data_IF_893334355714
#
_entry.id   IF_893334355714
#
_cell.length_a   1.000
_cell.length_b   1.000
_cell.length_c   1.000
_cell.angle_alpha   90.00
_cell.angle_beta   90.00
_cell.angle_gamma   90.00
#
_symmetry.space_group_name_H-M   'P 1'
#
loop_
_entity.id
_entity.type
_entity.pdbx_description
1 polymer ?
#
# COMPACT_ATOMS: atom_id res chain seq x y z
N UNK A 1 0.72 -41.79 12.98
CA UNK A 1 1.27 -40.36 12.38
C UNK A 1 0.67 -39.18 12.06
N UNK A 2 0.31 -38.13 13.24
CA UNK A 2 -0.30 -37.52 12.43
C UNK A 2 0.55 -36.45 11.72
N UNK A 3 0.04 -36.12 10.77
CA UNK A 3 0.38 -34.73 9.41
C UNK A 3 0.41 -33.82 10.53
N UNK A 4 1.23 -33.10 11.03
CA UNK A 4 1.07 -31.86 11.10
C UNK A 4 0.48 -31.03 9.75
N UNK A 5 -0.67 -30.41 9.72
CA UNK A 5 -0.86 -29.46 9.00
C UNK A 5 0.25 -28.31 8.77
N UNK A 6 0.71 -28.33 7.90
CA UNK A 6 1.77 -26.80 7.83
C UNK A 6 1.20 -25.98 8.22
N UNK A 7 1.09 -24.79 9.05
CA UNK A 7 0.57 -23.78 9.70
C UNK A 7 1.51 -22.74 8.48
N UNK A 8 0.56 -22.66 7.42
CA UNK A 8 0.35 -22.00 6.45
C UNK A 8 0.07 -20.49 6.80
N UNK A 9 0.72 -19.91 7.45
CA UNK A 9 0.27 -18.31 8.09
C UNK A 9 -0.50 -17.86 6.88
N UNK A 10 -1.35 -17.65 6.72
CA UNK A 10 -1.96 -16.50 5.99
C UNK A 10 -1.87 -15.21 5.99
N UNK A 11 -0.94 -14.82 5.33
CA UNK A 11 -0.56 -13.17 5.20
C UNK A 11 -1.45 -12.29 5.62
N UNK A 12 -2.76 -12.32 4.86
CA UNK A 12 -3.82 -11.37 4.84
C UNK A 12 -4.48 -11.47 6.22
N UNK A 13 -4.19 -12.21 7.90
CA UNK A 13 -4.70 -12.35 8.97
C UNK A 13 -3.65 -12.17 9.72
N UNK A 14 -2.06 -11.69 9.17
CA UNK A 14 -1.17 -11.78 10.40
C UNK A 14 -0.37 -9.91 10.07
N UNK A 15 -0.36 -9.84 8.76
CA UNK A 15 0.69 -8.75 8.31
C UNK A 15 -0.24 -7.03 8.72
N UNK A 16 0.16 -6.55 9.01
CA UNK A 16 -0.09 -5.31 9.95
C UNK A 16 1.36 -4.71 9.82
N UNK A 17 1.43 -2.70 9.17
CA UNK A 17 2.27 -2.26 9.90
C UNK A 17 1.98 -1.90 11.18
N UNK A 18 3.39 -1.47 12.19
CA UNK A 18 3.17 -1.73 13.93
C UNK A 18 2.53 -0.41 13.45
N UNK A 19 1.14 -0.64 15.10
CA UNK A 19 0.11 -0.14 15.10
C UNK A 19 0.83 1.16 16.52
N UNK A 20 -0.66 1.47 16.80
CA UNK A 20 -0.50 3.06 17.69
C UNK A 20 0.27 4.18 17.68
N UNK A 21 0.23 4.24 15.87
CA UNK A 21 0.84 5.63 15.39
C UNK A 21 2.45 5.29 15.22
N UNK A 22 3.14 4.25 15.43
CA UNK A 22 4.68 3.97 15.51
C UNK A 22 4.39 4.08 13.95
N UNK A 23 4.07 3.16 13.12
CA UNK A 23 4.62 3.44 11.34
C UNK A 23 4.18 5.03 10.87
N UNK A 24 3.55 5.92 11.28
CA UNK A 24 2.91 7.11 11.00
C UNK A 24 4.52 8.32 11.40
N UNK A 25 4.89 7.24 12.37
CA UNK A 25 5.71 8.69 13.29
C UNK A 25 7.09 8.17 12.78
N UNK A 26 7.85 6.97 11.98
CA UNK A 26 8.60 6.27 11.47
C UNK A 26 8.98 6.23 10.54
N UNK A 27 8.02 6.77 9.47
CA UNK A 27 8.38 6.41 7.64
C UNK A 27 8.16 8.01 6.73
N UNK A 28 9.03 8.85 7.36
CA UNK A 28 9.52 10.13 6.77
C UNK A 28 9.26 10.06 5.49
N UNK A 29 10.30 9.59 4.78
CA UNK A 29 10.46 8.97 3.71
C UNK A 29 8.88 8.59 2.78
N UNK A 30 7.99 7.96 3.24
CA UNK A 30 6.89 7.30 2.79
C UNK A 30 5.95 8.64 2.67
N UNK A 31 5.82 9.29 3.55
CA UNK A 31 5.35 10.86 3.89
C UNK A 31 5.70 11.73 2.98
N UNK A 32 7.40 12.10 2.56
CA UNK A 32 7.80 13.37 2.08
C UNK A 32 7.33 12.97 0.49
N UNK A 33 7.05 11.55 0.05
CA UNK A 33 6.55 10.44 -1.35
C UNK A 33 5.50 11.11 -1.76
N UNK A 34 4.38 10.56 -0.81
CA UNK A 34 3.08 11.13 -0.47
C UNK A 34 2.26 12.51 -0.52
N UNK A 35 3.05 13.28 -0.04
CA UNK A 35 2.99 14.82 -0.26
C UNK A 35 3.41 15.20 -1.51
N UNK A 36 4.50 14.95 -1.97
CA UNK A 36 4.58 14.91 -3.85
C UNK A 36 4.06 14.79 -4.27
N UNK A 37 2.82 13.88 -4.58
CA UNK A 37 1.50 13.86 -4.82
C UNK A 37 0.56 14.81 -4.83
N UNK A 38 0.69 15.73 -4.17
CA UNK A 38 -0.36 16.53 -4.05
C UNK A 38 -1.05 17.67 -5.26
N UNK A 39 0.08 17.60 -6.02
CA UNK A 39 -0.51 18.51 -7.07
C UNK A 39 -1.17 17.71 -8.00
N UNK A 40 -0.87 16.27 -8.32
CA UNK A 40 -1.35 15.11 -9.62
C UNK A 40 -2.81 14.59 -8.73
N UNK A 41 -3.06 14.82 -7.01
CA UNK A 41 -4.25 14.96 -6.54
C UNK A 41 -5.35 15.90 -7.05
N UNK A 42 -4.87 17.27 -6.84
CA UNK A 42 -5.22 18.30 -7.54
C UNK A 42 -6.10 18.20 -9.00
N UNK A 43 -5.13 17.53 -9.27
CA UNK A 43 -5.32 17.58 -11.15
C UNK A 43 -6.47 16.86 -11.36
N UNK A 44 -6.65 15.40 -10.48
CA UNK A 44 -7.20 14.55 -10.63
C UNK A 44 -8.62 14.71 -10.09
N UNK A 45 -8.60 15.82 -9.27
CA UNK A 45 -10.12 16.15 -8.61
C UNK A 45 -10.68 17.60 -9.81
N UNK A 46 -10.17 18.19 -10.37
CA UNK A 46 -10.31 18.82 -11.33
C UNK A 46 -11.36 18.14 -12.47
N UNK A 47 -10.29 17.03 -12.73
CA UNK A 47 -11.04 16.40 -14.50
C UNK A 47 -12.28 15.37 -13.70
N UNK A 48 -12.30 14.70 -12.40
CA UNK A 48 -13.57 13.62 -12.14
C UNK A 48 -14.69 14.84 -12.45
N UNK A 49 -15.71 14.02 -12.45
CA UNK A 49 -17.00 14.81 -12.75
C UNK A 49 -17.87 14.91 -11.31
N UNK A 50 -18.73 16.17 -11.66
CA UNK A 50 -19.50 16.63 -10.02
C UNK A 50 -20.44 15.79 -10.30
N UNK A 51 -20.35 15.08 -8.85
CA UNK A 51 -20.83 14.23 -8.03
C UNK A 51 -21.50 14.93 -7.19
N UNK A 52 -22.89 14.51 -7.08
CA UNK A 52 -23.18 15.25 -5.74
C UNK A 52 -22.96 14.28 -4.30
N UNK A 53 -22.26 13.22 -4.07
CA UNK A 53 -21.21 12.83 -3.23
C UNK A 53 -19.74 12.51 -3.86
N UNK A 54 -19.05 13.07 -3.02
CA UNK A 54 -17.28 12.59 -3.79
C UNK A 54 -17.08 11.65 -2.79
N UNK A 55 -16.53 10.38 -3.51
CA UNK A 55 -16.45 8.86 -2.58
C UNK A 55 -15.07 8.62 -3.04
N UNK A 56 -13.89 8.83 -2.05
CA UNK A 56 -12.29 8.73 -2.19
C UNK A 56 -12.12 7.31 -1.03
N UNK A 57 -10.89 6.73 -1.60
CA UNK A 57 -10.37 6.13 -1.07
C UNK A 57 -9.15 5.71 -1.21
N UNK A 58 -8.38 5.21 -0.18
CA UNK A 58 -7.10 4.99 0.64
C UNK A 58 -7.06 3.63 0.48
N UNK A 59 -6.09 3.12 -0.06
CA UNK A 59 -5.67 2.11 -0.61
C UNK A 59 -4.48 1.39 0.44
N UNK A 60 -4.32 0.62 1.16
CA UNK A 60 -3.21 0.19 2.61
C UNK A 60 -2.89 0.93 3.07
N UNK A 61 -3.74 1.78 4.08
CA UNK A 61 -3.57 2.81 4.97
C UNK A 61 -3.13 2.67 5.69
N UNK A 62 -2.38 1.52 6.07
CA UNK A 62 -2.25 1.45 7.55
C UNK A 62 -2.64 1.81 8.56
N UNK A 63 -1.90 3.19 9.77
CA UNK A 63 -2.40 3.72 10.61
C UNK A 63 -3.10 5.63 10.05
N UNK A 64 -3.29 5.53 8.69
CA UNK A 64 -3.91 6.70 8.36
C UNK A 64 -2.97 7.59 8.55
N UNK A 65 -1.92 7.86 9.33
CA UNK A 65 -1.47 9.22 9.51
C UNK A 65 -0.48 9.62 7.98
N UNK A 66 0.30 8.84 7.12
CA UNK A 66 1.35 9.46 6.34
C UNK A 66 0.40 10.13 5.08
N UNK A 67 -0.93 9.71 5.01
CA UNK A 67 -1.42 10.47 3.99
C UNK A 67 -2.77 11.00 4.22
N UNK A 68 -2.84 11.62 6.03
CA UNK A 68 -4.13 12.46 6.48
C UNK A 68 -3.57 13.89 5.93
N UNK A 69 -2.53 14.44 6.11
CA UNK A 69 -1.77 15.71 5.86
C UNK A 69 -2.33 16.14 4.40
N UNK A 70 -2.21 15.00 3.11
CA UNK A 70 -2.76 15.09 1.68
C UNK A 70 -4.13 15.38 1.48
N UNK A 71 -5.29 13.92 2.21
CA UNK A 71 -6.24 14.02 2.32
C UNK A 71 -6.48 15.60 2.77
N UNK A 72 -6.55 16.20 3.96
CA UNK A 72 -6.69 16.94 4.41
C UNK A 72 -6.13 18.33 3.72
N UNK A 73 -5.63 18.64 3.30
CA UNK A 73 -5.39 19.41 1.52
C UNK A 73 -5.95 19.78 0.64
N UNK A 74 -6.31 18.57 0.22
CA UNK A 74 -7.35 18.55 -0.44
C UNK A 74 -9.09 18.76 -0.67
N UNK A 75 -9.55 18.62 0.54
CA UNK A 75 -10.59 18.40 1.23
C UNK A 75 -10.68 20.12 1.96
N UNK A 76 -9.56 20.73 2.38
CA UNK A 76 -9.83 22.31 2.80
C UNK A 76 -9.68 23.00 1.15
N UNK A 77 -8.90 22.36 -0.01
CA UNK A 77 -9.20 23.37 -1.03
C UNK A 77 -10.61 23.04 -1.77
N UNK A 78 -11.29 22.11 -1.43
CA UNK A 78 -12.73 21.90 -2.23
C UNK A 78 -13.63 22.70 -1.16
N UNK A 79 -13.68 23.01 0.45
CA UNK A 79 -14.40 24.03 1.12
C UNK A 79 -14.30 25.14 0.95
N UNK A 80 -12.60 25.65 0.69
CA UNK A 80 -12.17 27.16 0.27
C UNK A 80 -12.86 27.30 -0.98
N UNK A 81 -13.30 26.25 -2.34
CA UNK A 81 -14.11 27.19 -3.37
C UNK A 81 -15.55 26.99 -3.34
N UNK A 82 -16.13 27.03 -1.59
CA UNK A 82 -17.81 26.81 -1.43
C UNK A 82 -18.31 25.65 -1.96
N UNK A 83 -17.48 24.47 -2.16
CA UNK A 83 -18.48 23.19 -2.21
C UNK A 83 -18.41 22.34 -0.75
N UNK A 84 -19.84 22.34 -0.70
CA UNK A 84 -20.16 22.22 0.87
C UNK A 84 -20.66 20.45 0.96
N UNK A 85 -20.01 19.75 -0.16
CA UNK A 85 -20.95 18.30 -0.32
C UNK A 85 -19.99 17.16 0.47
N UNK A 86 -21.28 16.26 0.19
CA UNK A 86 -20.72 15.16 1.26
C UNK A 86 -19.26 14.62 1.07
N UNK A 87 -18.58 14.41 1.54
CA UNK A 87 -17.22 13.66 1.23
C UNK A 87 -17.23 12.02 2.05
N UNK A 88 -17.31 10.72 1.37
CA UNK A 88 -16.74 9.95 1.85
C UNK A 88 -15.24 9.39 1.64
N UNK A 89 -14.17 8.97 2.73
CA UNK A 89 -13.49 9.02 2.54
C UNK A 89 -13.28 7.23 3.22
N UNK A 90 -12.52 6.60 2.18
CA UNK A 90 -12.78 4.52 2.88
C UNK A 90 -11.20 4.49 2.26
N UNK A 91 -10.68 4.53 3.97
CA UNK A 91 -9.44 3.78 4.24
C UNK A 91 -9.42 2.18 4.90
N UNK A 92 -8.80 1.63 3.56
CA UNK A 92 -8.37 0.33 3.70
C UNK A 92 -7.31 -0.71 4.12
N UNK A 93 -7.19 -1.78 4.63
CA UNK A 93 -6.27 -2.55 4.77
C UNK A 93 -6.18 -3.64 5.05
N UNK A 94 -5.72 -4.39 5.46
CA UNK A 94 -5.79 -6.08 6.41
C UNK A 94 -6.68 -5.83 7.51
N UNK A 95 -6.94 -7.10 7.44
CA UNK A 95 -8.02 -7.12 8.77
C UNK A 95 -7.45 -7.12 10.04
N UNK A 96 -6.31 -7.27 10.25
CA UNK A 96 -5.24 -7.03 11.22
C UNK A 96 -4.25 -5.44 11.70
N UNK A 97 -5.10 -4.85 10.30
CA UNK A 97 -4.61 -3.67 10.67
C UNK A 97 -5.16 -2.56 12.39
N UNK A 98 -4.40 -1.73 12.60
CA UNK A 98 -4.65 -0.65 13.53
C UNK A 98 -5.73 0.62 13.07
N UNK A 99 -7.55 0.07 12.60
CA UNK A 99 -8.28 0.96 12.69
C UNK A 99 -8.66 1.79 13.39
N UNK A 100 -8.40 1.42 15.12
CA UNK A 100 -8.61 1.86 16.33
C UNK A 100 -7.71 3.36 16.44
N UNK A 101 -6.24 3.32 15.73
CA UNK A 101 -5.60 4.37 15.61
C UNK A 101 -5.62 5.36 14.71
N UNK A 102 -6.44 4.91 13.40
CA UNK A 102 -6.87 5.47 12.13
C UNK A 102 -8.15 6.51 12.52
N UNK A 103 -8.91 5.41 13.23
CA UNK A 103 -10.10 6.38 13.84
C UNK A 103 -9.79 7.61 14.65
N UNK A 104 -9.12 6.98 15.64
CA UNK A 104 -8.13 9.03 16.45
C UNK A 104 -7.77 9.75 16.03
N UNK A 105 -7.29 9.12 14.73
CA UNK A 105 -5.89 10.40 14.20
C UNK A 105 -6.74 11.14 13.23
N UNK A 106 -7.92 10.81 12.26
CA UNK A 106 -8.86 11.16 11.66
C UNK A 106 -9.56 12.38 12.52
N UNK A 107 -10.17 11.53 14.02
CA UNK A 107 -10.74 12.21 14.67
C UNK A 107 -10.26 13.15 15.70
N UNK A 108 -8.80 13.79 15.49
CA UNK A 108 -8.04 14.72 16.62
C UNK A 108 -7.99 13.91 17.89
N UNK A 109 -8.10 12.66 18.08
CA UNK A 109 -7.69 12.15 19.47
C UNK A 109 -6.62 11.63 19.59
N UNK A 110 -5.68 11.48 18.78
CA UNK A 110 -4.42 10.88 18.73
C UNK A 110 -3.56 11.88 17.37
N UNK A 111 -2.44 11.44 17.59
CA UNK A 111 -1.23 12.51 16.65
C UNK A 111 -1.83 14.19 16.33
N UNK A 112 -1.69 14.56 14.93
CA UNK A 112 -1.81 16.09 15.21
C UNK A 112 -3.20 16.44 14.70
N UNK A 113 -3.83 17.09 15.80
CA UNK A 113 -5.49 17.42 15.47
C UNK A 113 -5.84 18.99 14.65
N UNK A 114 -4.67 19.20 14.55
CA UNK A 114 -4.66 20.61 12.89
C UNK A 114 -4.80 19.32 11.79
N UNK A 115 -4.62 18.71 11.61
CA UNK A 115 -5.36 17.46 10.44
C UNK A 115 -6.00 16.88 10.49
N UNK A 116 -7.12 16.48 11.80
CA UNK A 116 -8.23 16.58 11.81
C UNK A 116 -9.28 16.98 11.19
N UNK A 117 -9.06 16.47 9.45
CA UNK A 117 -10.24 16.85 8.49
C UNK A 117 -11.38 16.70 9.11
N UNK A 118 -11.79 15.19 9.99
CA UNK A 118 -13.47 14.82 10.02
C UNK A 118 -13.75 15.84 10.82
N UNK A 119 -12.98 16.34 12.31
CA UNK A 119 -13.48 17.26 12.76
C UNK A 119 -13.40 19.13 12.50
N UNK A 120 -12.44 19.48 10.86
CA UNK A 120 -12.46 20.45 10.83
C UNK A 120 -13.50 20.88 9.94
N UNK A 121 -13.72 19.90 9.47
CA UNK A 121 -14.93 20.46 8.02
C UNK A 121 -16.36 19.61 8.24
N UNK A 122 -17.23 20.34 7.61
CA UNK A 122 -18.81 19.38 8.60
C UNK A 122 -18.85 18.63 6.61
N UNK A 123 -19.45 17.45 6.42
CA UNK A 123 -20.55 16.32 5.63
C UNK A 123 -18.74 15.57 5.40
N UNK A 124 -18.03 15.20 6.27
CA UNK A 124 -16.81 14.67 6.01
C UNK A 124 -17.17 13.09 6.49
N UNK A 125 -17.42 11.92 5.88
CA UNK A 125 -17.43 10.45 6.70
C UNK A 125 -16.50 9.51 6.40
N UNK A 126 -15.67 9.65 7.49
CA UNK A 126 -14.58 8.41 7.06
C UNK A 126 -15.15 7.09 7.42
N UNK A 127 -14.42 6.21 6.93
CA UNK A 127 -14.72 4.58 6.89
C UNK A 127 -13.78 3.40 7.03
N UNK A 128 -13.50 2.33 7.65
CA UNK A 128 -12.88 1.28 7.60
C UNK A 128 -13.25 0.04 6.72
N UNK A 129 -12.22 -0.54 5.85
CA UNK A 129 -12.63 -1.49 5.30
C UNK A 129 -11.15 -2.83 5.36
N UNK A 130 -11.61 -3.46 6.11
CA UNK A 130 -10.37 -4.87 6.75
C UNK A 130 -10.53 -6.00 5.52
N UNK A 131 -10.33 -5.32 4.34
CA UNK A 131 -10.23 -6.16 3.15
C UNK A 131 -8.92 -5.77 2.07
N UNK A 132 -8.23 -7.18 1.82
CA UNK A 132 -7.21 -6.43 1.17
C UNK A 132 -7.76 -6.18 -0.39
N UNK A 133 -6.40 -4.95 -1.00
CA UNK A 133 -6.71 -4.55 -2.20
C UNK A 133 -6.60 -5.23 -3.78
N UNK A 134 -6.32 -6.48 -3.32
CA UNK A 134 -6.31 -7.29 -4.29
C UNK A 134 -7.38 -7.98 -5.30
N UNK A 135 -8.68 -7.38 -4.02
CA UNK A 135 -9.82 -7.57 -4.80
C UNK A 135 -10.44 -6.27 -4.54
N UNK A 136 -12.17 -6.53 -5.18
CA UNK A 136 -12.94 -5.32 -5.03
C UNK A 136 -13.93 -4.96 -3.87
N UNK A 137 -13.34 -3.67 -3.20
CA UNK A 137 -13.76 -3.17 -1.99
C UNK A 137 -14.80 -2.13 -1.83
N UNK A 138 -15.59 -1.45 -3.01
CA UNK A 138 -16.62 -0.70 -3.31
C UNK A 138 -17.67 -1.32 -4.14
N UNK A 139 -18.65 -0.81 -4.34
CA UNK A 139 -19.73 -1.44 -5.19
C UNK A 139 -19.45 -0.74 -6.85
N UNK A 140 -19.39 -1.27 -7.95
CA UNK A 140 -19.04 -1.32 -8.77
C UNK A 140 -19.43 0.72 -9.61
N UNK A 141 -18.93 1.45 -10.25
CA UNK A 141 -19.46 2.65 -10.26
C UNK A 141 -19.29 3.48 -9.21
N UNK A 142 -19.17 3.64 -8.00
CA UNK A 142 -19.42 4.17 -6.87
C UNK A 142 -17.91 5.34 -6.44
N UNK A 143 -16.58 4.35 -6.99
CA UNK A 143 -15.62 5.70 -6.62
C UNK A 143 -15.33 7.01 -6.98
N UNK A 144 -15.10 7.70 -7.28
CA UNK A 144 -14.30 9.18 -7.79
C UNK A 144 -12.89 8.95 -7.81
N UNK A 145 -12.64 9.23 -6.48
CA UNK A 145 -10.82 8.86 -6.22
C UNK A 145 -10.34 8.20 -5.98
N UNK A 146 -9.57 7.10 -6.34
CA UNK A 146 -8.66 5.71 -5.50
C UNK A 146 -6.93 6.75 -5.43
N UNK A 147 -6.44 6.64 -4.26
CA UNK A 147 -5.21 6.67 -3.90
C UNK A 147 -4.64 5.63 -3.36
N UNK A 148 -3.59 5.38 -3.69
CA UNK A 148 -2.33 4.10 -3.14
C UNK A 148 -1.29 4.66 -2.99
N UNK A 149 -0.68 4.30 -1.19
CA UNK A 149 0.73 4.66 -1.70
C UNK A 149 1.53 3.97 -0.76
N UNK A 150 2.67 3.29 -1.27
CA UNK A 150 3.92 2.26 -0.58
C UNK A 150 2.85 1.05 0.14
N UNK A 151 2.05 0.82 -0.76
CA UNK A 151 1.50 -0.47 -0.53
C UNK A 151 1.00 -2.04 -1.25
N UNK A 152 0.91 -1.12 -2.62
CA UNK A 152 0.84 -2.51 -3.76
C UNK A 152 1.88 -3.12 -4.36
N UNK A 153 3.15 -3.11 -3.84
CA UNK A 153 4.11 -3.83 -3.91
C UNK A 153 4.31 -5.58 -2.98
N UNK A 154 3.33 -5.53 -1.87
CA UNK A 154 2.59 -6.53 -0.96
C UNK A 154 2.26 -7.61 -2.50
N UNK A 155 2.32 -8.67 -2.28
CA UNK A 155 1.80 -9.80 -3.53
C UNK A 155 0.96 -10.41 -2.34
N UNK A 156 -0.23 -10.18 -2.89
CA UNK A 156 -1.62 -11.62 -2.07
C UNK A 156 -1.03 -12.70 -1.44
N UNK A 157 -0.04 -13.41 -1.89
CA UNK A 157 0.23 -14.90 -1.54
C UNK A 157 1.95 -14.83 -1.31
N UNK A 158 2.98 -15.78 -0.59
CA UNK A 158 4.13 -16.19 -0.43
C UNK A 158 3.92 -17.16 -2.11
N UNK A 159 4.75 -16.62 -3.05
CA UNK A 159 4.85 -18.04 -4.27
C UNK A 159 6.05 -19.08 -3.80
N UNK A 160 7.09 -18.31 -3.14
CA UNK A 160 7.75 -19.27 -2.73
C UNK A 160 9.11 -18.94 -1.71
N UNK A 161 9.65 -20.00 -0.83
CA UNK A 161 10.77 -19.14 -0.51
C UNK A 161 12.12 -18.55 -1.05
N UNK A 162 12.75 -17.99 -0.54
CA UNK A 162 14.11 -17.22 -1.56
C UNK A 162 15.25 -18.62 -0.12
N UNK A 163 15.63 -18.95 -0.97
CA UNK A 163 16.35 -20.27 -0.53
C UNK A 163 18.01 -19.15 0.01
N UNK A 164 18.44 -18.07 -0.91
CA UNK A 164 19.41 -17.46 -1.05
C UNK A 164 19.70 -16.05 -0.30
N UNK A 165 18.45 -15.78 -0.21
CA UNK A 165 18.34 -14.31 -0.17
C UNK A 165 17.16 -14.01 0.78
N UNK A 166 16.75 -12.83 1.13
CA UNK A 166 15.40 -12.53 1.70
C UNK A 166 14.60 -11.92 1.13
N UNK A 167 14.43 -11.58 -0.31
CA UNK A 167 13.88 -10.69 -0.89
C UNK A 167 14.16 -10.65 -2.31
N UNK A 168 13.36 -11.00 -3.47
CA UNK A 168 12.77 -11.26 -4.66
C UNK A 168 14.16 -10.55 -5.95
N UNK A 169 14.85 -9.18 -5.46
CA UNK A 169 16.01 -8.71 -5.59
C UNK A 169 17.08 -9.42 -5.79
N UNK A 170 17.24 -10.02 -5.04
CA UNK A 170 18.82 -11.09 -4.76
C UNK A 170 18.24 -12.75 -4.90
N UNK A 171 17.32 -12.96 -5.15
CA UNK A 171 16.87 -14.30 -5.26
C UNK A 171 17.42 -14.85 -6.56
N UNK A 172 17.35 -16.27 -6.72
CA UNK A 172 17.59 -16.91 -8.06
C UNK A 172 17.13 -16.98 -8.96
N UNK A 173 17.30 -16.87 -9.85
CA UNK A 173 15.97 -16.95 -11.24
C UNK A 173 14.75 -17.75 -10.86
N UNK A 174 14.84 -18.80 -10.71
CA UNK A 174 13.91 -19.46 -10.98
C UNK A 174 12.54 -19.16 -9.41
N UNK A 175 12.98 -18.41 -8.27
CA UNK A 175 12.58 -18.19 -7.59
C UNK A 175 12.10 -16.52 -7.83
N UNK A 176 12.85 -15.71 -8.27
CA UNK A 176 12.38 -14.30 -8.96
C UNK A 176 11.40 -14.34 -9.75
N UNK A 177 11.42 -15.50 -10.69
CA UNK A 177 10.12 -16.15 -11.93
C UNK A 177 8.85 -16.29 -11.04
N UNK A 178 9.09 -16.70 -10.27
CA UNK A 178 7.43 -16.93 -9.18
C UNK A 178 7.13 -15.52 -8.41
N UNK A 179 7.86 -14.69 -8.16
CA UNK A 179 7.46 -14.07 -7.47
C UNK A 179 6.92 -12.61 -8.84
N UNK A 180 7.60 -12.38 -9.99
CA UNK A 180 7.15 -11.90 -11.34
C UNK A 180 5.92 -12.50 -11.71
N UNK A 181 5.69 -13.36 -11.49
CA UNK A 181 4.20 -14.22 -12.45
C UNK A 181 3.50 -13.96 -11.26
N UNK A 182 3.49 -14.18 -9.84
CA UNK A 182 2.51 -13.89 -8.81
C UNK A 182 2.27 -11.88 -8.38
N UNK A 183 3.40 -10.92 -8.87
CA UNK A 183 3.51 -9.78 -9.06
C UNK A 183 2.25 -9.23 -9.52
N UNK A 184 2.36 -10.35 -11.21
CA UNK A 184 1.83 -9.75 -12.66
C UNK A 184 0.23 -10.03 -12.05
N UNK A 185 -0.03 -11.10 -11.89
CA UNK A 185 -1.44 -11.69 -11.43
C UNK A 185 -2.10 -10.74 -10.37
N UNK A 186 -1.18 -10.30 -9.29
CA UNK A 186 -2.13 -9.28 -8.16
C UNK A 186 -2.33 -7.81 -8.78
N UNK A 187 -1.48 -7.44 -10.17
CA UNK A 187 -1.10 -6.16 -11.01
C UNK A 187 -2.73 -6.44 -11.51
N UNK A 188 -3.02 -7.09 -12.18
CA UNK A 188 -3.79 -7.25 -12.66
C UNK A 188 -5.43 -7.02 -12.22
N UNK A 189 -5.28 -8.00 -11.03
CA UNK A 189 -6.46 -7.94 -10.06
C UNK A 189 -6.93 -6.48 -9.99
N UNK A 190 -5.77 -6.19 -9.28
CA UNK A 190 -6.15 -4.41 -8.52
C UNK A 190 -6.45 -3.60 -9.46
N UNK A 191 -6.15 -3.94 -10.63
CA UNK A 191 -6.65 -2.87 -11.86
C UNK A 191 -7.98 -3.26 -12.25
N UNK A 192 -8.09 -4.48 -12.45
CA UNK A 192 -9.44 -4.73 -12.70
C UNK A 192 -10.62 -4.34 -11.65
N UNK A 193 -10.33 -4.72 -10.22
CA UNK A 193 -11.29 -4.43 -9.23
C UNK A 193 -11.42 -2.91 -8.94
N UNK A 194 -10.13 -1.69 -9.12
CA UNK A 194 -10.35 -0.74 -9.01
C UNK A 194 -11.02 0.14 -10.77
N UNK A 195 -10.79 -0.56 -12.08
CA UNK A 195 -11.65 -0.51 -13.09
C UNK A 195 -13.26 -0.58 -12.28
N UNK A 196 -13.42 -1.67 -11.98
CA UNK A 196 -15.08 -2.13 -11.52
C UNK A 196 -15.59 -1.21 -10.58
N UNK A 197 -15.08 -0.10 -9.32
CA UNK A 197 -15.02 0.29 -8.96
C UNK A 197 -15.55 1.98 -9.02
N UNK A 198 -14.16 2.33 -10.37
CA UNK A 198 -14.33 3.78 -10.51
C UNK A 198 -16.10 4.22 -11.23
N UNK A 199 -16.13 5.65 -11.36
CA UNK A 199 -17.50 5.75 -11.88
C UNK A 199 -16.96 5.89 -13.32
N UNK A 200 -17.48 6.04 -13.79
CA UNK A 200 -16.70 6.73 -15.86
C UNK A 200 -16.54 7.93 -15.34
N UNK A 201 -15.14 8.47 -15.67
CA UNK A 201 -14.29 9.53 -15.84
C UNK A 201 -13.24 9.43 -14.31
N UNK A 202 -13.79 8.75 -13.34
CA UNK A 202 -13.08 8.59 -12.27
C UNK A 202 -10.96 8.49 -12.78
N UNK A 203 -10.81 8.57 -11.35
CA UNK A 203 -8.78 8.45 -11.36
C UNK A 203 -8.38 7.63 -10.06
N UNK A 204 -8.02 6.78 -10.45
CA UNK A 204 -6.89 6.51 -10.00
C UNK A 204 -5.27 6.54 -10.06
N UNK A 205 -4.73 6.49 -8.62
CA UNK A 205 -3.55 7.60 -8.46
C UNK A 205 -2.54 6.68 -7.57
N UNK A 206 -1.74 5.86 -7.55
CA UNK A 206 -1.08 4.70 -7.46
C UNK A 206 0.09 5.26 -7.60
N UNK A 207 1.26 5.70 -6.14
CA UNK A 207 2.70 5.26 -5.56
C UNK A 207 3.21 4.25 -5.31
N UNK A 208 4.00 3.57 -5.67
CA UNK A 208 5.04 2.62 -5.52
C UNK A 208 6.26 2.41 -5.49
N UNK A 209 6.68 1.32 -4.32
CA UNK A 209 8.17 1.34 -5.11
C UNK A 209 8.01 0.10 -6.13
N UNK A 210 9.26 0.89 -6.93
CA UNK A 210 9.18 -0.23 -8.31
C UNK A 210 11.14 -0.18 -8.34
N UNK A 211 11.57 -0.78 -9.48
CA UNK A 211 12.82 -0.79 -9.84
C UNK A 211 12.92 0.18 -11.12
N UNK A 212 13.84 0.99 -11.26
CA UNK A 212 14.00 2.03 -12.52
C UNK A 212 14.70 1.60 -13.46
N UNK A 213 14.79 2.25 -14.54
CA UNK A 213 15.40 1.79 -15.40
C UNK A 213 16.87 1.31 -15.76
N UNK A 214 17.92 1.84 -14.41
CA UNK A 214 19.53 1.87 -13.76
C UNK A 214 19.06 0.63 -13.10
N UNK A 215 18.03 0.16 -12.44
CA UNK A 215 17.92 -0.76 -11.86
C UNK A 215 18.13 -0.85 -10.26
N UNK A 216 17.72 0.67 -10.05
CA UNK A 216 17.83 1.21 -8.52
C UNK A 216 16.40 0.56 -7.55
N UNK A 217 16.05 0.31 -6.63
CA UNK A 217 15.00 0.07 -5.55
C UNK A 217 15.48 0.56 -4.87
N UNK A 218 14.38 0.46 -3.81
CA UNK A 218 14.05 1.04 -2.27
C UNK A 218 15.15 0.29 -1.27
N UNK A 219 16.40 1.35 -0.77
CA UNK A 219 17.71 0.71 -0.21
C UNK A 219 18.47 0.63 -1.34
N UNK A 220 18.53 0.64 -2.64
CA UNK A 220 19.51 0.21 -3.20
C UNK A 220 19.59 1.74 -4.61
N UNK A 221 19.98 2.88 -3.93
CA UNK A 221 19.63 4.26 -4.79
C UNK A 221 21.11 4.68 -5.73
N UNK A 222 22.59 4.39 -5.06
CA UNK A 222 23.57 4.04 -5.63
C UNK A 222 24.74 3.40 -4.48
N UNK A 223 25.17 2.73 -4.27
CA UNK A 223 26.45 1.97 -3.87
C UNK A 223 25.73 0.97 -2.51
N UNK A 224 24.91 0.85 -2.35
CA UNK A 224 24.78 -0.11 -1.09
C UNK A 224 23.43 -1.04 -1.22
N UNK A 225 23.11 -2.17 -1.14
CA UNK A 225 21.67 -2.75 -0.92
C UNK A 225 21.01 -2.74 0.48
N UNK A 226 19.74 -2.46 1.20
CA UNK A 226 19.60 -2.65 2.03
C UNK A 226 19.03 -4.29 1.99
N UNK A 227 18.20 -4.64 1.09
CA UNK A 227 18.07 -5.83 1.38
C UNK A 227 19.25 -6.97 1.32
N UNK A 228 20.42 -7.03 0.56
CA UNK A 228 21.89 -7.35 0.73
C UNK A 228 21.92 -7.38 2.02
N UNK A 229 22.23 -6.15 2.72
CA UNK A 229 22.19 -6.13 4.19
C UNK A 229 21.55 -6.76 5.26
N UNK A 230 20.15 -6.82 5.10
CA UNK A 230 19.51 -8.01 5.57
C UNK A 230 19.64 -9.11 5.54
N UNK A 231 20.31 -9.47 4.50
CA UNK A 231 20.31 -11.13 3.73
C UNK A 231 21.55 -11.23 4.73
N UNK A 232 23.07 -10.61 4.86
CA UNK A 232 23.70 -10.15 5.51
C UNK A 232 23.70 -10.67 6.52
N UNK A 233 23.08 -9.96 7.58
CA UNK A 233 22.88 -9.99 8.98
C UNK A 233 21.76 -11.49 9.20
N UNK A 234 20.57 -11.87 8.60
CA UNK A 234 20.01 -13.29 8.62
C UNK A 234 21.10 -14.36 8.64
N UNK A 235 21.86 -14.22 7.47
CA UNK A 235 22.87 -15.32 7.66
C UNK A 235 23.65 -15.12 8.27
N UNK A 236 24.14 -14.00 9.05
CA UNK A 236 24.94 -14.40 10.37
C UNK A 236 24.50 -14.92 11.40
N UNK A 237 23.09 -14.74 11.90
CA UNK A 237 22.22 -15.69 12.68
C UNK A 237 22.28 -16.61 12.42
N UNK A 238 21.99 -17.16 11.23
CA UNK A 238 22.39 -18.88 10.74
C UNK A 238 23.92 -19.08 11.51
N UNK A 239 24.81 -18.81 10.63
CA UNK A 239 26.00 -19.00 11.23
C UNK A 239 26.57 -19.48 12.41
N UNK A 240 26.14 -18.51 12.61
CA UNK A 240 26.23 -18.52 14.62
C UNK A 240 25.27 -19.41 15.13
N UNK A 241 24.45 -20.41 14.50
CA UNK A 241 23.28 -21.43 14.60
C UNK A 241 22.30 -20.74 16.05
N UNK A 242 22.06 -19.31 15.76
CA UNK A 242 21.17 -18.72 16.38
C UNK A 242 19.61 -19.04 15.60
N UNK A 243 19.14 -19.10 14.46
CA UNK A 243 18.59 -19.76 13.77
C UNK A 243 18.56 -20.73 13.34
N UNK A 244 17.80 -21.55 12.59
CA UNK A 244 17.65 -22.84 12.07
C UNK A 244 17.91 -22.08 10.70
N UNK A 245 18.09 -22.93 9.02
CA UNK A 245 17.83 -22.23 8.05
C UNK A 245 16.59 -22.37 7.40
N UNK A 246 15.86 -23.51 8.21
CA UNK A 246 14.17 -23.34 8.24
C UNK A 246 13.79 -21.71 8.42
N UNK A 247 13.74 -21.10 9.23
CA UNK A 247 13.96 -20.12 10.14
C UNK A 247 13.98 -18.66 8.84
N UNK A 248 15.69 -19.16 8.33
CA UNK A 248 16.30 -18.29 7.35
C UNK A 248 15.39 -17.94 6.13
N UNK A 249 14.81 -19.43 5.24
CA UNK A 249 14.14 -19.68 4.53
C UNK A 249 13.32 -18.54 4.71
N UNK A 250 12.65 -18.78 6.10
CA UNK A 250 11.55 -18.28 5.69
C UNK A 250 10.60 -16.61 5.88
N UNK A 251 12.28 -16.07 6.87
CA UNK A 251 12.14 -14.88 6.09
C UNK A 251 12.27 -13.92 4.68
N UNK A 252 12.02 -14.56 3.99
CA UNK A 252 11.54 -14.47 3.03
C UNK A 252 10.27 -12.95 3.09
N UNK A 253 10.57 -12.29 2.34
CA UNK A 253 10.15 -10.91 1.99
C UNK A 253 8.52 -11.42 1.04
N UNK A 254 7.35 -11.18 1.47
CA UNK A 254 6.50 -11.32 0.62
C UNK A 254 6.51 -9.85 -0.38
N UNK A 255 7.03 -9.26 -0.97
CA UNK A 255 7.34 -8.05 -1.95
C UNK A 255 7.58 -8.60 -2.86
N UNK A 256 6.99 -7.57 -4.08
CA UNK A 256 8.04 -7.98 -5.15
C UNK A 256 7.72 -6.19 -5.75
N UNK A 257 9.00 -5.74 -6.10
CA UNK A 257 9.33 -4.30 -6.90
C UNK A 257 8.77 -4.67 -8.42
N UNK A 258 8.35 -4.12 -9.00
CA UNK A 258 8.02 -4.10 -10.51
C UNK A 258 9.18 -2.82 -11.47
N UNK A 259 9.41 -3.15 -12.54
CA UNK A 259 9.90 -2.81 -13.18
C UNK A 259 9.15 -1.19 -14.25
N UNK A 260 9.38 -0.50 -14.73
CA UNK A 260 8.27 0.23 -15.53
C UNK A 260 7.32 -0.56 -16.22
N UNK A 261 8.24 -1.32 -16.95
CA UNK A 261 8.04 -2.38 -18.14
C UNK A 261 7.00 -2.99 -17.35
N UNK A 262 6.96 -4.02 -15.89
CA UNK A 262 6.11 -4.26 -15.50
C UNK A 262 4.63 -4.27 -15.58
N UNK A 263 4.90 -2.99 -14.59
CA UNK A 263 3.53 -2.05 -14.30
C UNK A 263 2.84 -1.41 -15.54
N UNK A 264 3.59 -1.18 -17.03
CA UNK A 264 3.05 -1.28 -18.09
C UNK A 264 2.35 -2.30 -18.75
N UNK A 265 2.75 -3.28 -18.64
CA UNK A 265 2.61 -4.86 -19.15
C UNK A 265 1.02 -4.76 -19.35
N UNK A 266 -0.34 -4.65 -18.56
CA UNK A 266 -1.61 -4.78 -18.77
C UNK A 266 -1.88 -3.95 -19.66
N UNK A 267 -1.69 -2.94 -20.21
CA UNK A 267 -1.79 -1.76 -21.10
C UNK A 267 -1.50 -1.95 -22.30
N UNK A 268 -0.31 -2.57 -22.37
CA UNK A 268 0.84 -2.73 -23.76
C UNK A 268 0.08 -4.25 -24.40
N UNK A 269 -0.17 -5.13 -23.54
CA UNK A 269 -0.93 -6.18 -24.20
C UNK A 269 -1.64 -5.88 -24.95
N UNK A 270 -2.72 -5.02 -25.31
CA UNK A 270 -3.91 -4.73 -26.00
C UNK A 270 -4.05 -4.50 -27.27
#
# INVERSE_FOLDING_TARGET
MKISKENDLNTQAVLAMRGSGYYSQRTAGAKIAIDATQPLMEQALKEIPKLPILRMADFGSADGGTSQEMWGNLISKIRNSRDDRQIEILYTDLASNDFSTLFRTMQGMQGNPNLSFQNKYSNIFVHGCGTGFHQQLMSSGSLSLGFSATAMHYVSEKPCQINNHVHMVGADIIEKSKFEEQALKDWEAILISRSEELIEGGRFICLNFGIDEKGRYLGHTGGHSMFDKFNYHWRSLLNNKIITEEEFKAATFTQHYRTVSEFRKPFDDQ
#
